data_IF_999335824174
#
_entry.id   IF_999335824174
#
_cell.length_a   1.000
_cell.length_b   1.000
_cell.length_c   1.000
_cell.angle_alpha   90.00
_cell.angle_beta   90.00
_cell.angle_gamma   90.00
#
_symmetry.space_group_name_H-M   'P 1'
#
loop_
_entity.id
_entity.type
_entity.pdbx_description
1 polymer ?
#
# COMPACT_ATOMS: atom_id res chain seq x y z
N UNK A 1 -13.65 -30.23 14.30
CA UNK A 1 -12.47 -30.40 14.04
C UNK A 1 -12.27 -28.35 13.66
N UNK A 2 -12.60 -27.37 14.33
CA UNK A 2 -12.80 -25.88 13.45
C UNK A 2 -11.47 -25.69 12.91
N UNK A 3 -11.58 -24.93 11.73
CA UNK A 3 -10.25 -24.32 10.95
C UNK A 3 -9.84 -23.40 12.20
N UNK A 4 -10.11 -22.94 12.83
CA UNK A 4 -10.02 -21.37 13.89
C UNK A 4 -8.99 -22.35 14.38
N UNK A 5 -8.61 -23.53 14.96
CA UNK A 5 -7.60 -23.69 15.94
C UNK A 5 -6.58 -24.39 15.77
N UNK A 6 -5.72 -24.64 13.91
CA UNK A 6 -4.88 -25.27 13.50
C UNK A 6 -3.78 -23.72 13.94
N UNK A 7 -2.81 -23.89 15.12
CA UNK A 7 -1.99 -22.70 15.16
C UNK A 7 -0.97 -22.73 13.33
N UNK A 8 -1.07 -23.54 12.62
CA UNK A 8 -0.12 -23.46 11.77
C UNK A 8 -0.97 -22.63 10.90
N UNK A 9 -2.51 -22.41 10.55
CA UNK A 9 -3.14 -21.26 9.61
C UNK A 9 -3.00 -19.55 10.24
N UNK A 10 -2.66 -19.72 11.59
CA UNK A 10 -3.01 -18.51 12.14
C UNK A 10 -1.74 -17.70 11.87
N UNK A 11 -0.23 -18.54 12.20
CA UNK A 11 0.99 -18.56 11.42
C UNK A 11 1.17 -17.92 10.05
N UNK A 12 0.33 -18.61 9.09
CA UNK A 12 0.65 -18.54 8.05
C UNK A 12 -0.09 -17.06 7.71
N UNK A 13 -1.13 -16.93 8.37
CA UNK A 13 -2.14 -15.56 8.30
C UNK A 13 -1.53 -14.34 8.73
N UNK A 14 -0.58 -14.76 9.91
CA UNK A 14 0.33 -13.46 10.25
C UNK A 14 1.50 -13.05 9.54
N UNK A 15 1.86 -14.19 9.31
CA UNK A 15 3.53 -14.36 7.82
C UNK A 15 2.70 -13.43 6.67
N UNK A 16 2.10 -13.76 6.06
CA UNK A 16 1.17 -13.48 5.13
C UNK A 16 0.46 -12.00 5.31
N UNK A 17 0.13 -11.06 6.46
CA UNK A 17 -0.11 -10.25 6.73
C UNK A 17 0.91 -8.98 7.15
N UNK A 18 2.31 -9.57 7.28
CA UNK A 18 3.65 -9.22 7.18
C UNK A 18 4.40 -8.72 6.48
N UNK A 19 4.30 -9.96 5.21
CA UNK A 19 4.58 -9.33 4.30
C UNK A 19 3.85 -8.88 3.12
N UNK A 20 2.37 -8.81 2.78
CA UNK A 20 1.64 -7.81 2.06
C UNK A 20 1.32 -6.29 3.42
N UNK A 21 1.86 -5.87 3.70
CA UNK A 21 1.84 -4.37 4.53
C UNK A 21 1.85 -3.42 3.02
N UNK A 22 0.32 -2.28 3.56
CA UNK A 22 0.51 -2.04 2.67
C UNK A 22 1.46 -0.49 1.94
N UNK A 23 2.66 0.00 2.90
CA UNK A 23 3.46 0.74 2.49
C UNK A 23 4.61 -0.20 2.06
N UNK A 24 4.88 -1.08 1.80
CA UNK A 24 5.56 -2.07 0.63
C UNK A 24 5.23 -1.78 -0.97
N UNK A 25 3.91 -1.88 -0.57
CA UNK A 25 2.96 -1.90 -2.30
C UNK A 25 3.81 -1.07 -3.37
N UNK A 26 4.26 0.11 -2.91
CA UNK A 26 4.75 1.29 -3.94
C UNK A 26 6.21 0.54 -4.18
N UNK A 27 7.00 0.16 -3.03
CA UNK A 27 8.35 -0.16 -3.35
C UNK A 27 8.04 -1.47 -4.62
N UNK A 28 7.30 -2.24 -4.42
CA UNK A 28 7.17 -3.46 -5.65
C UNK A 28 6.35 -3.21 -6.68
N UNK A 29 5.37 -1.83 -6.82
CA UNK A 29 5.11 -1.28 -7.44
C UNK A 29 6.19 -0.69 -8.52
N UNK A 30 7.09 0.04 -7.99
CA UNK A 30 8.37 0.15 -8.73
C UNK A 30 9.52 -0.68 -9.07
N UNK A 31 9.75 -1.77 -8.67
CA UNK A 31 10.41 -3.21 -8.68
C UNK A 31 10.05 -3.47 -10.17
N UNK A 32 8.56 -4.05 -10.08
CA UNK A 32 7.57 -4.40 -11.19
C UNK A 32 7.82 -3.70 -12.71
N UNK A 33 7.30 -2.38 -12.31
CA UNK A 33 8.02 -1.60 -13.63
C UNK A 33 9.50 -1.31 -14.23
N UNK A 34 10.30 -1.94 -13.37
CA UNK A 34 11.26 -1.99 -13.73
C UNK A 34 11.50 -2.87 -13.67
N UNK A 35 11.35 -4.11 -13.69
CA UNK A 35 11.16 -5.56 -14.30
C UNK A 35 10.43 -5.76 -15.59
N UNK A 36 9.54 -5.46 -15.58
CA UNK A 36 8.29 -6.02 -16.70
C UNK A 36 8.03 -5.00 -17.96
N UNK A 37 8.49 -3.99 -17.72
CA UNK A 37 8.30 -2.91 -18.52
C UNK A 37 9.55 -2.02 -19.44
N UNK A 38 9.38 -1.40 -20.37
CA UNK A 38 10.43 -0.95 -20.96
C UNK A 38 11.71 -0.43 -20.36
N UNK A 39 11.38 0.04 -18.89
CA UNK A 39 11.98 0.63 -17.96
C UNK A 39 13.18 -0.55 -17.86
N UNK A 40 12.96 -1.60 -17.75
CA UNK A 40 14.32 -2.65 -17.78
C UNK A 40 15.42 -1.89 -18.56
N UNK A 41 15.61 -1.25 -19.20
CA UNK A 41 16.75 -0.39 -20.01
C UNK A 41 17.33 0.29 -19.20
N UNK A 42 16.83 1.05 -18.30
CA UNK A 42 17.56 1.80 -17.61
C UNK A 42 18.96 1.43 -16.59
N UNK A 43 19.53 2.29 -16.80
CA UNK A 43 20.62 1.98 -15.96
C UNK A 43 20.60 1.42 -14.17
N UNK A 44 20.82 0.27 -13.95
CA UNK A 44 21.10 0.27 -12.43
C UNK A 44 20.66 1.14 -11.42
N UNK A 45 22.01 1.73 -11.31
CA UNK A 45 22.19 2.86 -10.76
C UNK A 45 20.65 3.73 -10.36
N UNK A 46 20.21 3.99 -11.55
CA UNK A 46 19.20 5.12 -11.51
C UNK A 46 17.91 4.10 -10.93
N UNK A 47 17.31 3.08 -11.30
CA UNK A 47 16.34 2.55 -10.71
C UNK A 47 17.06 1.87 -9.16
N UNK A 48 17.93 1.51 -8.48
CA UNK A 48 18.07 1.46 -7.41
C UNK A 48 18.07 2.82 -6.03
N UNK A 49 18.29 4.07 -7.40
CA UNK A 49 18.43 5.50 -6.57
C UNK A 49 16.77 5.41 -6.32
N UNK A 50 16.02 5.51 -6.87
CA UNK A 50 14.64 5.72 -7.33
C UNK A 50 13.55 4.80 -6.40
N UNK A 51 14.30 3.18 -6.30
CA UNK A 51 13.84 2.45 -4.84
C UNK A 51 14.05 3.11 -4.05
N UNK A 52 15.65 3.09 -3.54
CA UNK A 52 15.91 3.86 -2.16
C UNK A 52 15.13 4.91 -2.06
N UNK A 53 15.65 6.06 -2.40
CA UNK A 53 14.21 7.29 -2.53
C UNK A 53 12.77 6.76 -2.19
N UNK A 54 12.01 6.02 -2.87
CA UNK A 54 11.16 5.83 -2.32
C UNK A 54 10.61 5.26 -0.50
N UNK A 55 11.19 3.86 -0.67
CA UNK A 55 11.98 3.31 0.56
C UNK A 55 11.97 4.49 1.63
N UNK A 56 13.08 5.38 1.51
CA UNK A 56 13.14 6.43 2.57
C UNK A 56 11.79 6.77 2.81
N UNK A 57 11.32 7.91 1.86
CA UNK A 57 9.97 8.29 1.86
C UNK A 57 9.04 7.46 2.40
N UNK A 58 8.45 6.52 1.98
CA UNK A 58 7.48 5.58 2.33
C UNK A 58 7.64 4.49 3.26
N UNK A 59 8.77 4.15 4.03
CA UNK A 59 9.05 3.61 4.86
C UNK A 59 9.96 4.41 6.09
N UNK A 60 10.89 4.01 6.16
CA UNK A 60 11.78 5.05 7.16
C UNK A 60 11.63 6.51 7.64
N UNK A 61 10.97 7.36 6.67
CA UNK A 61 10.89 8.61 6.98
C UNK A 61 9.95 8.46 8.12
N UNK A 62 8.45 8.09 7.48
CA UNK A 62 7.62 8.25 8.71
C UNK A 62 7.46 7.28 10.15
N UNK A 63 8.09 6.29 9.69
CA UNK A 63 8.61 5.27 10.80
C UNK A 63 9.63 6.27 11.82
N UNK A 64 10.10 6.88 11.53
CA UNK A 64 11.66 7.61 12.26
C UNK A 64 10.64 8.50 13.19
N UNK A 65 10.16 9.43 12.02
CA UNK A 65 8.96 10.27 12.62
C UNK A 65 8.18 9.94 13.89
N UNK A 66 7.70 9.13 14.07
CA UNK A 66 6.66 7.93 14.59
C UNK A 66 7.74 8.01 16.19
N UNK A 67 8.93 7.17 15.43
CA UNK A 67 9.57 6.89 16.33
C UNK A 67 9.71 8.49 17.29
N UNK A 68 10.33 9.46 17.13
CA UNK A 68 10.57 11.08 17.57
C UNK A 68 9.13 11.59 17.86
N UNK A 69 8.41 11.24 17.74
CA UNK A 69 7.48 11.71 17.87
C UNK A 69 6.61 11.12 19.16
N UNK A 70 6.53 9.72 19.50
CA UNK A 70 6.41 9.23 20.68
C UNK A 70 7.36 9.56 21.62
N UNK A 71 9.02 9.05 21.85
CA UNK A 71 10.05 9.52 22.25
C UNK A 71 9.88 10.64 22.88
N UNK A 72 9.60 12.18 22.04
CA UNK A 72 9.13 13.46 22.78
C UNK A 72 7.89 13.85 23.49
N UNK A 73 7.15 12.88 23.65
CA UNK A 73 5.85 13.05 24.19
C UNK A 73 5.76 11.73 25.55
N UNK A 74 7.06 11.50 25.18
CA UNK A 74 6.56 10.08 26.36
C UNK A 74 5.88 8.57 26.33
N UNK A 75 5.44 8.43 25.21
CA UNK A 75 4.37 7.61 25.12
C UNK A 75 4.48 6.36 24.36
N UNK A 76 4.03 5.49 25.30
CA UNK A 76 4.38 3.95 25.33
C UNK A 76 3.38 3.39 23.77
N UNK A 77 4.23 2.36 22.82
CA UNK A 77 3.53 1.93 21.76
C UNK A 77 1.74 1.43 21.89
N UNK A 78 1.62 1.33 23.02
CA UNK A 78 0.15 1.09 23.13
C UNK A 78 -0.95 2.52 23.11
N UNK A 79 -0.06 3.58 23.29
CA UNK A 79 -0.87 4.90 23.32
C UNK A 79 -1.28 4.99 21.98
N UNK A 80 -0.50 5.12 20.69
CA UNK A 80 -0.97 5.24 19.43
C UNK A 80 -2.10 4.32 18.78
N UNK A 81 -2.02 3.05 19.29
CA UNK A 81 -3.47 2.28 18.95
C UNK A 81 -4.77 2.40 19.50
N UNK A 82 -4.71 3.85 20.18
CA UNK A 82 -5.57 4.16 20.82
C UNK A 82 -7.08 5.34 19.75
N UNK A 83 -7.87 5.26 19.38
CA UNK A 83 -8.73 5.67 18.32
C UNK A 83 -8.41 7.16 18.66
N UNK A 84 -8.24 8.06 19.31
CA UNK A 84 -7.63 9.40 19.61
C UNK A 84 -6.70 9.64 19.02
N UNK A 85 -5.60 8.91 19.11
CA UNK A 85 -3.98 8.91 18.22
C UNK A 85 -4.05 8.25 17.35
N UNK A 86 -4.89 7.76 16.64
CA UNK A 86 -4.47 6.77 15.59
C UNK A 86 -4.16 7.92 14.25
N UNK A 87 -4.74 9.15 14.23
CA UNK A 87 -5.17 10.24 13.32
C UNK A 87 -3.35 10.31 13.16
N UNK A 88 -2.20 10.53 13.77
CA UNK A 88 -1.37 11.29 14.27
C UNK A 88 -0.29 10.26 12.96
N UNK A 89 0.13 8.82 13.11
CA UNK A 89 0.55 7.91 12.14
C UNK A 89 -0.01 8.21 10.66
N UNK A 90 -0.82 8.44 10.66
CA UNK A 90 -2.20 8.36 8.96
C UNK A 90 -1.32 9.72 8.60
N UNK A 91 -0.98 11.52 9.86
CA UNK A 91 -1.19 12.46 9.14
C UNK A 91 0.53 12.12 8.30
N UNK A 92 1.50 11.78 9.69
CA UNK A 92 2.85 11.69 9.13
C UNK A 92 3.26 10.66 8.00
N UNK A 93 2.36 9.61 7.66
CA UNK A 93 2.54 9.06 6.40
C UNK A 93 2.23 9.97 5.19
N UNK A 94 0.84 10.23 4.83
CA UNK A 94 0.44 11.32 4.07
C UNK A 94 1.79 12.11 3.90
N UNK A 95 2.12 12.93 4.70
CA UNK A 95 3.13 13.95 4.56
C UNK A 95 4.25 13.95 4.01
N UNK A 96 4.75 12.41 4.09
CA UNK A 96 5.95 11.75 3.88
C UNK A 96 6.05 11.64 2.20
N UNK A 97 4.65 10.59 1.96
CA UNK A 97 4.26 10.65 0.49
C UNK A 97 4.12 12.02 -0.35
N UNK A 98 3.05 12.50 0.56
CA UNK A 98 3.16 14.09 -0.69
C UNK A 98 4.97 14.27 -0.47
N UNK A 99 5.56 14.82 0.64
CA UNK A 99 7.47 14.96 0.05
C UNK A 99 8.00 14.12 -1.39
N UNK A 100 7.52 12.81 -0.89
CA UNK A 100 8.26 12.12 -2.08
C UNK A 100 8.09 12.20 -3.04
N UNK A 101 6.52 12.74 -3.71
CA UNK A 101 5.84 13.29 -4.71
C UNK A 101 6.15 13.98 -5.06
N UNK A 102 6.32 14.95 -4.38
CA UNK A 102 6.74 16.61 -4.88
C UNK A 102 8.54 16.35 -5.09
N UNK A 103 9.40 15.37 -4.56
CA UNK A 103 10.20 15.33 -5.09
C UNK A 103 10.76 14.72 -6.81
N UNK A 104 9.77 13.99 -6.70
CA UNK A 104 9.84 12.94 -7.93
C UNK A 104 8.95 13.92 -9.24
N UNK A 105 8.27 15.16 -8.67
CA UNK A 105 8.19 15.92 -9.88
C UNK A 105 9.16 17.01 -9.93
N UNK A 106 9.84 17.18 -9.23
CA UNK A 106 11.44 18.21 -9.11
C UNK A 106 12.40 17.46 -10.02
N UNK A 107 12.52 16.30 -10.02
CA UNK A 107 13.61 15.41 -10.64
C UNK A 107 12.30 14.86 -12.40
N UNK A 108 11.48 15.58 -12.74
CA UNK A 108 10.86 15.37 -14.03
C UNK A 108 10.71 13.93 -14.26
N UNK A 109 10.07 13.36 -13.47
CA UNK A 109 9.95 11.12 -13.34
C UNK A 109 8.68 11.60 -14.29
N UNK A 110 8.80 10.38 -14.79
CA UNK A 110 7.23 10.42 -16.11
C UNK A 110 6.51 10.54 -15.00
N UNK A 111 5.14 10.66 -15.85
CA UNK A 111 3.97 10.89 -15.06
C UNK A 111 3.36 9.48 -14.44
N UNK A 112 3.08 8.45 -15.22
CA UNK A 112 3.18 6.90 -15.07
C UNK A 112 3.74 6.75 -13.57
N UNK A 113 5.16 6.41 -13.58
CA UNK A 113 5.93 6.22 -12.20
C UNK A 113 5.23 7.21 -11.40
N UNK A 114 5.18 8.67 -10.93
CA UNK A 114 4.37 9.17 -9.95
C UNK A 114 2.95 7.98 -9.58
N UNK A 115 2.28 8.08 -10.90
CA UNK A 115 0.83 7.43 -10.36
C UNK A 115 0.94 6.37 -9.23
N UNK A 116 1.61 6.00 -8.57
CA UNK A 116 2.06 4.91 -8.16
C UNK A 116 1.77 5.43 -6.88
N UNK A 117 2.39 6.66 -7.17
CA UNK A 117 2.48 7.37 -5.03
C UNK A 117 1.11 8.18 -4.79
N UNK A 118 0.79 8.34 -5.66
CA UNK A 118 -0.77 9.34 -6.21
C UNK A 118 -1.54 8.34 -5.80
N UNK A 119 -1.84 6.49 -6.41
CA UNK A 119 -2.82 6.06 -5.63
C UNK A 119 -2.64 5.88 -4.55
N UNK A 120 -1.12 5.21 -3.97
CA UNK A 120 -1.29 5.05 -2.58
C UNK A 120 -1.43 6.04 -1.69
N UNK A 121 -1.50 7.31 -2.08
CA UNK A 121 -1.94 9.08 -1.23
C UNK A 121 -3.31 8.45 -1.38
N UNK A 122 -4.14 8.30 -2.48
CA UNK A 122 -5.46 8.38 -2.75
C UNK A 122 -6.70 7.25 -1.90
N UNK A 123 -5.39 6.08 -1.85
CA UNK A 123 -6.16 4.79 -0.74
C UNK A 123 -6.16 5.19 0.72
N UNK A 124 -4.58 5.88 0.70
CA UNK A 124 -4.46 6.40 2.40
C UNK A 124 -5.74 7.07 2.74
N UNK A 125 -5.89 8.33 1.68
CA UNK A 125 -6.55 9.35 2.31
C UNK A 125 -8.00 9.03 2.61
N UNK A 126 -8.74 8.17 1.08
CA UNK A 126 -10.06 8.05 1.64
C UNK A 126 -10.01 6.49 2.59
N UNK A 127 -9.17 5.67 3.25
CA UNK A 127 -8.97 4.75 3.92
C UNK A 127 -9.40 5.57 5.82
N UNK A 128 -8.46 6.73 5.53
CA UNK A 128 -8.41 7.40 6.80
C UNK A 128 -9.84 7.93 7.40
N UNK A 129 -10.47 8.87 6.53
CA UNK A 129 -11.96 9.44 5.89
C UNK A 129 -12.67 7.96 6.88
N UNK A 130 -12.81 7.07 6.04
CA UNK A 130 -13.45 6.26 6.33
C UNK A 130 -13.59 5.85 7.85
N UNK A 131 -12.04 5.66 8.24
CA UNK A 131 -11.65 5.04 9.48
C UNK A 131 -12.25 6.12 10.05
N UNK A 132 -12.98 7.26 10.06
CA UNK A 132 -13.58 7.73 11.07
C UNK A 132 -14.81 7.36 11.69
N UNK A 133 -15.29 7.01 11.01
CA UNK A 133 -17.10 6.20 11.09
C UNK A 133 -17.15 4.80 10.52
N UNK A 134 -16.21 4.52 9.99
CA UNK A 134 -16.43 2.60 9.94
C UNK A 134 -14.98 2.10 9.63
N UNK A 135 -14.30 1.16 9.80
CA UNK A 135 -13.36 0.46 10.27
C UNK A 135 -13.22 -0.07 9.07
N UNK A 136 -12.08 0.42 7.97
CA UNK A 136 -11.86 -0.20 6.56
C UNK A 136 -10.46 -0.98 6.83
N UNK A 137 -10.47 -2.31 5.99
CA UNK A 137 -9.06 -2.83 5.65
C UNK A 137 -8.14 -2.25 4.91
N UNK A 138 -7.47 -1.39 5.63
CA UNK A 138 -5.69 -1.15 4.41
C UNK A 138 -5.36 -1.82 3.91
N UNK A 139 -5.16 -3.34 4.43
CA UNK A 139 -4.30 -4.25 3.92
C UNK A 139 -4.97 -4.95 2.15
N UNK A 140 -6.47 -5.12 2.45
CA UNK A 140 -7.52 -5.29 1.32
C UNK A 140 -7.18 -4.32 0.40
N UNK A 141 -7.42 -2.97 0.73
CA UNK A 141 -7.24 -1.86 0.12
C UNK A 141 -6.02 -1.46 -0.57
N UNK A 142 -4.46 -1.88 -0.21
CA UNK A 142 -3.58 -1.70 -0.53
C UNK A 142 -3.25 -2.73 -2.05
N UNK A 143 -3.77 -4.09 -1.74
CA UNK A 143 -3.66 -4.97 -2.73
C UNK A 143 -4.91 -5.02 -3.45
N UNK A 144 -5.75 -4.75 -3.45
CA UNK A 144 -6.93 -3.76 -4.48
C UNK A 144 -6.16 -2.71 -5.56
N UNK A 145 -5.52 -1.96 -4.52
CA UNK A 145 -4.82 -1.20 -5.40
C UNK A 145 -4.01 -1.08 -6.64
N UNK A 146 -3.15 -2.70 -6.20
CA UNK A 146 -2.21 -3.04 -7.32
C UNK A 146 -3.30 -3.52 -8.35
N UNK A 147 -4.50 -3.97 -8.18
CA UNK A 147 -5.12 -4.83 -9.11
C UNK A 147 -5.94 -3.68 -10.18
N UNK A 148 -6.40 -2.26 -9.41
CA UNK A 148 -6.52 -1.36 -10.28
C UNK A 148 -5.49 -0.28 -10.44
N UNK A 149 -4.11 -0.41 -10.43
CA UNK A 149 -3.00 -0.03 -11.07
C UNK A 149 -2.89 -1.03 -12.10
N UNK A 150 -2.52 -2.32 -11.84
CA UNK A 150 -1.93 -3.12 -12.91
C UNK A 150 -3.60 -2.82 -14.02
N UNK A 151 -4.51 -2.61 -14.28
CA UNK A 151 -5.25 -2.43 -15.13
C UNK A 151 -5.11 -0.83 -16.23
N UNK A 152 -4.97 -0.20 -15.09
CA UNK A 152 -4.51 1.08 -15.58
C UNK A 152 -3.09 1.06 -16.18
N UNK A 153 -2.36 0.54 -16.13
CA UNK A 153 -0.79 0.05 -16.53
C UNK A 153 -1.11 -0.42 -17.98
N UNK A 154 -2.15 -1.81 -18.35
CA UNK A 154 -2.57 -2.60 -19.36
C UNK A 154 -3.34 -1.08 -20.19
N UNK A 155 -4.00 -0.58 -20.23
CA UNK A 155 -4.97 0.23 -20.57
C UNK A 155 -3.33 1.47 -21.28
N UNK A 156 -2.65 1.68 -20.23
CA UNK A 156 -1.37 2.86 -20.75
C UNK A 156 -0.34 2.24 -21.55
N UNK A 157 0.33 1.12 -21.11
CA UNK A 157 1.09 0.36 -22.12
C UNK A 157 0.50 -0.45 -23.39
N UNK A 158 -0.42 -0.74 -23.33
CA UNK A 158 -1.81 -1.72 -24.25
C UNK A 158 -1.18 -3.53 -24.32
N UNK A 159 -0.93 -3.84 -23.11
CA UNK A 159 0.00 -5.32 -22.93
C UNK A 159 -1.51 -6.16 -22.33
N UNK A 160 -1.45 -7.25 -22.13
CA UNK A 160 -2.35 -8.80 -21.71
C UNK A 160 -2.01 -8.53 -20.42
N UNK A 161 -2.72 -7.87 -19.08
CA UNK A 161 -2.53 -8.22 -18.02
C UNK A 161 -2.83 -9.41 -17.62
N UNK A 162 -3.39 -10.16 -18.30
CA UNK A 162 -4.75 -11.43 -17.85
C UNK A 162 -3.75 -12.49 -16.53
N UNK A 163 -2.73 -12.58 -16.70
CA UNK A 163 -1.89 -13.74 -16.08
C UNK A 163 -1.90 -12.60 -14.33
N UNK A 164 -0.80 -11.18 -14.81
CA UNK A 164 -1.07 -10.70 -13.50
C UNK A 164 -2.12 -10.69 -12.49
N UNK A 165 -3.13 -10.29 -13.02
CA UNK A 165 -4.41 -9.92 -12.44
C UNK A 165 -5.01 -11.51 -11.70
N UNK A 166 -4.94 -12.53 -12.83
CA UNK A 166 -5.25 -13.73 -11.67
C UNK A 166 -4.74 -13.96 -10.30
N UNK A 167 -2.41 -13.54 -10.89
CA UNK A 167 -2.10 -13.81 -9.62
C UNK A 167 -2.61 -12.22 -8.32
N UNK A 168 -2.72 -11.35 -8.97
CA UNK A 168 -3.05 -10.50 -7.59
C UNK A 168 -4.44 -10.30 -7.09
N UNK A 169 -5.13 -11.12 -7.64
CA UNK A 169 -6.73 -10.92 -7.60
C UNK A 169 -6.73 -12.33 -6.18
N UNK A 170 -6.00 -13.09 -6.67
CA UNK A 170 -5.70 -14.45 -5.50
C UNK A 170 -4.76 -14.03 -4.50
N UNK A 171 -3.91 -13.10 -4.37
CA UNK A 171 -2.93 -12.45 -3.35
C UNK A 171 -4.15 -11.97 -2.68
N UNK A 172 -4.92 -10.77 -3.61
CA UNK A 172 -5.83 -10.04 -2.35
C UNK A 172 -6.86 -10.92 -1.57
N UNK A 173 -7.16 -11.81 -2.35
CA UNK A 173 -8.32 -13.15 -1.51
C UNK A 173 -7.84 -13.93 -0.65
N UNK A 174 -6.26 -13.73 -0.78
CA UNK A 174 -5.33 -14.31 0.48
C UNK A 174 -5.45 -13.60 1.62
N UNK A 175 -5.08 -12.08 0.76
CA UNK A 175 -4.58 -11.27 2.28
C UNK A 175 -5.75 -10.74 2.97
N UNK A 176 -7.37 -10.97 2.40
CA UNK A 176 -8.41 -10.69 2.67
C UNK A 176 -8.68 -11.81 3.62
N UNK A 177 -8.63 -13.19 3.53
CA UNK A 177 -9.21 -14.00 4.09
C UNK A 177 -8.18 -14.18 5.60
N UNK A 178 -6.84 -13.45 5.33
CA UNK A 178 -5.94 -13.49 6.52
C UNK A 178 -6.42 -12.75 7.58
N UNK A 179 -6.74 -10.89 7.00
CA UNK A 179 -6.97 -10.72 7.96
C UNK A 179 -8.77 -11.36 8.99
N UNK A 180 -9.29 -11.38 7.95
CA UNK A 180 -10.94 -12.61 8.55
C UNK A 180 -10.47 -13.23 9.76
N UNK A 181 -9.20 -14.27 9.15
CA UNK A 181 -8.95 -15.07 10.05
C UNK A 181 -8.37 -14.52 11.55
N UNK A 182 -7.83 -13.80 11.59
CA UNK A 182 -7.18 -13.08 12.48
C UNK A 182 -7.82 -12.04 13.62
N UNK A 183 -9.45 -12.40 13.13
CA UNK A 183 -10.19 -11.44 13.43
C UNK A 183 -10.18 -10.25 13.71
N UNK A 184 -9.04 -9.46 12.56
CA UNK A 184 -9.28 -8.09 12.66
C UNK A 184 -10.38 -7.21 11.43
N UNK A 185 -10.74 -7.79 10.70
CA UNK A 185 -11.56 -7.44 10.12
C UNK A 185 -12.92 -8.21 9.44
N UNK A 186 -14.12 -7.64 9.61
CA UNK A 186 -15.54 -8.17 9.07
C UNK A 186 -15.39 -8.80 7.04
N UNK A 187 -15.88 -9.30 6.60
CA UNK A 187 -15.93 -10.03 5.29
C UNK A 187 -16.33 -8.20 4.51
N UNK A 188 -17.12 -7.58 4.94
CA UNK A 188 -17.45 -6.27 4.54
C UNK A 188 -16.57 -5.50 4.14
N UNK A 189 -15.89 -5.32 5.51
CA UNK A 189 -14.83 -4.24 5.78
C UNK A 189 -13.66 -4.65 4.59
N UNK A 190 -13.59 -5.89 4.29
CA UNK A 190 -12.27 -6.48 3.76
C UNK A 190 -12.81 -5.90 2.26
N UNK A 191 -14.09 -6.40 1.88
CA UNK A 191 -14.35 -6.08 0.64
C UNK A 191 -14.56 -4.46 0.22
N UNK A 192 -14.58 -3.68 0.68
CA UNK A 192 -15.24 -2.33 0.78
C UNK A 192 -13.48 -1.52 0.62
N UNK A 193 -12.50 -2.62 1.63
CA UNK A 193 -11.27 -2.20 1.30
C UNK A 193 -11.30 -2.71 0.00
N UNK A 194 -11.04 -3.87 -0.57
CA UNK A 194 -10.42 -3.93 -2.19
C UNK A 194 -10.89 -2.88 -3.27
N UNK A 195 -12.32 -3.04 -2.83
CA UNK A 195 -13.00 -1.84 -3.92
C UNK A 195 -12.50 -0.39 -3.80
N UNK A 196 -12.27 0.29 -2.72
CA UNK A 196 -11.71 1.31 -2.91
C UNK A 196 -10.40 1.32 -2.97
N UNK A 197 -9.64 0.13 -3.16
CA UNK A 197 -8.00 0.19 -3.59
C UNK A 197 -8.08 0.15 -5.03
N UNK A 198 -9.07 -0.85 -5.78
CA UNK A 198 -8.94 -0.79 -6.98
C UNK A 198 -9.53 0.73 -8.00
N UNK A 199 -10.18 1.08 -7.16
CA UNK A 199 -10.93 2.51 -7.83
C UNK A 199 -9.51 3.78 -7.53
N UNK A 200 -8.79 3.67 -6.33
CA UNK A 200 -7.99 4.76 -6.36
C UNK A 200 -6.68 4.29 -6.75
N UNK A 201 -6.51 3.00 -6.84
CA UNK A 201 -5.36 2.54 -7.53
C UNK A 201 -5.37 2.86 -9.42
N UNK A 202 -6.59 2.69 -10.16
CA UNK A 202 -6.84 3.01 -11.26
C UNK A 202 -6.82 4.49 -11.72
N UNK A 203 -7.86 4.85 -10.97
CA UNK A 203 -8.04 6.56 -10.72
C UNK A 203 -6.12 7.40 -10.35
N UNK A 204 -5.46 6.77 -9.59
CA UNK A 204 -4.08 7.41 -9.56
C UNK A 204 -3.23 7.27 -10.61
N UNK A 205 -3.59 6.60 -11.45
CA UNK A 205 -2.45 5.98 -12.63
C UNK A 205 -3.10 6.65 -13.96
N UNK A 206 -4.34 6.39 -14.20
CA UNK A 206 -5.16 7.37 -15.33
C UNK A 206 -5.36 8.97 -15.11
N UNK A 207 -5.13 9.37 -14.09
CA UNK A 207 -5.29 11.04 -13.94
C UNK A 207 -4.17 11.63 -13.92
N UNK A 208 -2.90 10.83 -13.52
CA UNK A 208 -1.28 11.89 -14.15
C UNK A 208 -0.85 11.67 -15.74
#
# INVERSE_FOLDING_TARGET
MCIRDSKGLIVAARLLSAVFRPYYIPIVGFVALFTFTYLSLLPLLYKLTVVAMVYVFTILLPRLCIYVYRKLNGWAPVQLRLRENRAIPYILFILSYVACLHLMFRMHMPRYMCGILVSALLIQMVCVIVNVWWKISMHSAGAGGVIGALVAYSVLFMFNPVWWLCVTVLISGAVGTARMLLRQHSLAQVVAGTLVGVVCGFAGIILL
#
